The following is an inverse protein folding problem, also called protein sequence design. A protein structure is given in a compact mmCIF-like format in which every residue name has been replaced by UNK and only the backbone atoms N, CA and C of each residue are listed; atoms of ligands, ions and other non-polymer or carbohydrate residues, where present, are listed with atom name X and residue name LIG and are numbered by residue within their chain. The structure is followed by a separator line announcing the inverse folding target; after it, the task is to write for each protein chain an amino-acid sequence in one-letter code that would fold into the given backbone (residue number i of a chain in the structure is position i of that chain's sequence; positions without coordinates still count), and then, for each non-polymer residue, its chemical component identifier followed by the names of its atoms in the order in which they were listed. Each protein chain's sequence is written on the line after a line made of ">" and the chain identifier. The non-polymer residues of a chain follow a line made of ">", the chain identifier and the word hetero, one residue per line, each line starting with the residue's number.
data_IF_197824719239
#
_entry.id   IF_197824719239
#
_cell.length_a   1.000
_cell.length_b   1.000
_cell.length_c   1.000
_cell.angle_alpha   90.00
_cell.angle_beta   90.00
_cell.angle_gamma   90.00
#
_symmetry.space_group_name_H-M   'P 1'
#
loop_
_entity.id
_entity.type
_entity.pdbx_description
1 polymer ?
#
# COMPACT_ATOMS: atom_id res chain seq x y z
N UNK A 1 19.40 -18.93 0.42
CA UNK A 1 20.59 -18.66 0.33
C UNK A 1 20.22 -16.83 0.35
N UNK A 2 19.03 -16.59 -0.44
CA UNK A 2 18.46 -15.03 -0.56
C UNK A 2 17.76 -14.40 0.07
N UNK A 3 17.26 -15.34 1.10
CA UNK A 3 16.71 -14.32 1.87
C UNK A 3 17.05 -13.49 3.47
N UNK A 4 16.70 -12.72 3.94
CA UNK A 4 16.67 -12.50 5.53
C UNK A 4 15.59 -12.72 6.13
N UNK A 5 15.82 -13.39 7.15
CA UNK A 5 15.02 -13.25 8.27
C UNK A 5 14.99 -12.38 9.56
N UNK A 6 13.66 -11.65 9.48
CA UNK A 6 13.01 -10.56 10.05
C UNK A 6 12.19 -10.85 11.08
N UNK A 7 12.55 -10.15 12.54
CA UNK A 7 11.12 -9.96 13.56
C UNK A 7 10.96 -8.80 13.38
N UNK A 8 8.87 -9.06 12.94
CA UNK A 8 8.61 -8.41 12.91
C UNK A 8 7.93 -7.31 14.21
N UNK A 9 8.62 -6.09 13.40
CA UNK A 9 7.59 -4.67 14.97
C UNK A 9 6.64 -4.25 14.63
N UNK A 10 6.07 -3.96 13.29
CA UNK A 10 4.87 -3.51 13.45
C UNK A 10 4.15 -4.49 11.79
N UNK A 11 2.71 -4.12 11.77
CA UNK A 11 2.05 -4.30 10.60
C UNK A 11 0.63 -3.63 10.63
N UNK A 12 0.49 -3.60 9.55
CA UNK A 12 -1.04 -2.33 8.95
C UNK A 12 -2.23 -3.45 8.56
N UNK A 13 -3.31 -2.81 8.50
CA UNK A 13 -4.65 -3.74 8.42
C UNK A 13 -4.84 -3.02 7.12
N UNK A 14 -4.61 -4.13 5.97
CA UNK A 14 -5.25 -3.32 4.50
C UNK A 14 -6.70 -3.40 4.17
N UNK A 15 -7.31 -2.83 4.51
CA UNK A 15 -8.92 -2.53 4.84
C UNK A 15 -9.48 -3.10 3.38
N UNK A 16 -8.97 -2.88 2.04
CA UNK A 16 -9.04 -3.22 0.76
C UNK A 16 -9.08 -4.85 1.02
N UNK A 17 -8.04 -5.17 0.72
CA UNK A 17 -6.98 -6.25 0.39
C UNK A 17 -7.46 -7.79 1.66
N UNK A 18 -7.38 -7.03 2.78
CA UNK A 18 -7.70 -8.17 3.71
C UNK A 18 -9.07 -8.68 3.87
N UNK A 19 -9.82 -7.40 4.16
CA UNK A 19 -11.34 -7.83 3.80
C UNK A 19 -12.21 -8.75 2.71
N UNK A 20 -11.36 -8.55 1.71
CA UNK A 20 -11.75 -9.23 0.60
C UNK A 20 -10.94 -10.92 0.44
N UNK A 21 -9.93 -10.90 0.90
CA UNK A 21 -9.71 -12.12 1.51
C UNK A 21 -9.94 -12.83 2.50
N UNK A 22 -10.75 -12.46 3.65
CA UNK A 22 -11.34 -13.07 4.50
C UNK A 22 -12.67 -13.23 4.19
N UNK A 23 -13.56 -11.95 3.44
CA UNK A 23 -14.65 -12.56 2.62
C UNK A 23 -14.78 -13.50 1.88
N UNK A 24 -13.53 -14.15 1.38
CA UNK A 24 -13.32 -14.99 -0.19
C UNK A 24 -13.84 -14.30 -1.37
N UNK A 25 -13.46 -13.37 -1.64
CA UNK A 25 -13.66 -12.12 -2.51
C UNK A 25 -12.30 -12.01 -3.16
N UNK A 26 -11.07 -12.16 -2.76
CA UNK A 26 -10.03 -11.70 -3.89
C UNK A 26 -9.79 -12.62 -4.83
N UNK A 27 -9.70 -11.78 -5.97
CA UNK A 27 -9.85 -12.90 -7.21
C UNK A 27 -8.20 -13.38 -7.09
N UNK A 28 -8.65 -14.54 -7.57
CA UNK A 28 -7.61 -15.97 -8.09
C UNK A 28 -6.75 -16.39 -6.40
N UNK A 29 -7.48 -16.11 -5.36
CA UNK A 29 -7.57 -16.98 -3.96
C UNK A 29 -9.07 -17.66 -3.71
N UNK A 30 -8.75 -19.55 -4.05
CA UNK A 30 -9.78 -19.98 -3.71
C UNK A 30 -9.55 -21.01 -2.56
N UNK A 31 -7.88 -21.25 -2.17
CA UNK A 31 -7.63 -22.55 -1.19
C UNK A 31 -7.57 -21.48 0.09
N UNK A 32 -8.39 -22.16 1.49
CA UNK A 32 -8.15 -21.74 2.86
C UNK A 32 -7.98 -22.59 3.85
N UNK A 33 -7.43 -22.68 4.82
CA UNK A 33 -7.04 -20.59 5.50
C UNK A 33 -5.94 -20.59 4.88
N UNK A 34 -5.65 -19.27 5.39
CA UNK A 34 -5.09 -18.29 4.55
C UNK A 34 -4.38 -17.76 6.09
N UNK A 35 -2.73 -17.57 5.92
CA UNK A 35 -1.56 -16.66 6.82
C UNK A 35 -2.09 -15.31 5.97
N UNK A 36 -2.64 -14.34 6.57
CA UNK A 36 -2.64 -12.83 6.23
C UNK A 36 -1.86 -12.29 6.68
N UNK A 37 -1.95 -10.35 6.01
CA UNK A 37 -0.88 -9.42 6.28
C UNK A 37 0.18 -9.02 5.07
N UNK A 38 0.65 -8.31 4.44
CA UNK A 38 1.01 -8.04 2.99
C UNK A 38 2.09 -6.31 3.51
N UNK A 39 1.15 -5.51 4.40
CA UNK A 39 1.77 -4.50 5.05
C UNK A 39 2.83 -4.53 6.68
N UNK A 40 4.17 -4.88 6.09
CA UNK A 40 4.62 -5.20 7.61
C UNK A 40 5.97 -4.45 7.56
N UNK A 41 6.30 -4.19 8.88
CA UNK A 41 7.64 -3.72 9.50
C UNK A 41 8.70 -4.52 9.65
N UNK A 42 9.87 -4.78 10.16
CA UNK A 42 10.55 -5.13 11.18
C UNK A 42 12.29 -4.90 10.83
N UNK A 43 12.66 -6.04 11.96
CA UNK A 43 14.29 -5.93 11.91
C UNK A 43 15.29 -7.07 11.59
N UNK A 44 15.74 -7.32 10.87
CA UNK A 44 16.79 -8.37 10.09
C UNK A 44 17.48 -8.81 11.19
N UNK A 45 17.03 -10.52 11.47
CA UNK A 45 17.49 -11.10 12.52
C UNK A 45 18.98 -11.90 11.86
N UNK A 46 18.77 -12.41 11.04
CA UNK A 46 19.84 -12.84 10.54
C UNK A 46 19.30 -13.25 8.78
N UNK A 47 20.71 -13.21 8.09
CA UNK A 47 21.11 -13.51 6.40
C UNK A 47 21.46 -14.74 6.20
N UNK A 48 20.74 -14.75 4.90
CA UNK A 48 21.61 -16.38 4.42
C UNK A 48 22.79 -16.13 3.64
N UNK A 49 23.49 -17.02 2.94
CA UNK A 49 24.76 -16.66 2.49
C UNK A 49 24.80 -15.45 0.88
N UNK A 50 23.92 -15.82 0.00
CA UNK A 50 23.68 -14.61 -0.69
C UNK A 50 23.06 -13.23 -0.51
N UNK A 51 23.14 -13.31 0.90
CA UNK A 51 22.13 -11.84 0.95
C UNK A 51 23.47 -10.76 1.13
N UNK A 52 23.06 -9.66 -0.09
CA UNK A 52 23.92 -8.60 -0.18
C UNK A 52 23.93 -7.20 0.40
N UNK A 53 22.00 -6.60 -0.06
CA UNK A 53 21.34 -5.66 0.22
C UNK A 53 21.04 -5.54 1.59
N UNK A 54 20.69 -6.45 2.53
CA UNK A 54 20.17 -6.57 3.76
C UNK A 54 21.58 -6.76 5.02
N UNK A 55 21.57 -6.44 6.07
CA UNK A 55 22.52 -6.82 6.86
C UNK A 55 22.16 -7.08 8.02
N UNK A 56 21.95 -7.65 9.38
CA UNK A 56 21.28 -7.54 10.82
C UNK A 56 21.31 -6.56 11.41
N UNK A 57 20.09 -6.18 11.49
CA UNK A 57 20.14 -4.65 12.41
C UNK A 57 19.46 -3.86 11.88
N UNK A 58 19.11 -4.09 9.88
CA UNK A 58 18.66 -3.16 9.43
C UNK A 58 16.82 -3.17 9.56
N UNK A 59 16.46 -1.94 9.28
CA UNK A 59 14.68 -2.45 9.25
C UNK A 59 14.21 -2.56 7.96
N UNK A 60 13.62 -3.27 7.77
CA UNK A 60 12.64 -3.53 6.14
C UNK A 60 11.33 -3.97 6.03
N UNK A 61 11.20 -3.48 4.97
CA UNK A 61 9.38 -3.53 4.67
C UNK A 61 9.05 -4.85 4.11
N UNK A 62 7.87 -4.89 3.51
CA UNK A 62 7.16 -6.43 2.92
C UNK A 62 7.46 -7.78 2.81
N UNK A 63 8.08 -7.95 4.52
CA UNK A 63 8.02 -8.72 4.38
C UNK A 63 7.49 -10.62 4.12
N UNK A 64 7.11 -11.18 3.84
CA UNK A 64 6.22 -12.21 4.07
C UNK A 64 6.75 -13.95 4.22
N UNK A 65 5.91 -14.68 4.23
CA UNK A 65 5.94 -16.18 4.08
C UNK A 65 5.17 -16.56 2.84
N UNK A 66 6.16 -16.98 1.71
CA UNK A 66 5.44 -17.96 0.97
C UNK A 66 5.01 -19.33 0.72
N UNK A 67 5.63 -20.16 1.89
CA UNK A 67 5.40 -21.53 1.87
C UNK A 67 5.15 -21.99 3.93
N UNK A 68 3.91 -22.28 4.13
CA UNK A 68 3.89 -22.95 5.31
C UNK A 68 4.13 -24.03 5.57
N UNK A 69 4.73 -24.80 5.03
CA UNK A 69 4.78 -26.55 4.62
C UNK A 69 3.65 -27.28 5.00
N UNK A 70 3.85 -28.38 5.64
CA UNK A 70 2.82 -29.30 6.27
C UNK A 70 1.99 -29.02 7.44
N UNK A 71 1.80 -27.82 7.35
CA UNK A 71 0.93 -27.28 8.02
C UNK A 71 -0.49 -26.46 8.09
N UNK A 72 -1.33 -27.24 6.50
CA UNK A 72 -2.30 -27.20 5.54
C UNK A 72 -2.62 -25.51 5.77
N UNK A 73 -1.84 -24.04 6.02
CA UNK A 73 -2.21 -22.65 5.50
C UNK A 73 -1.24 -22.69 4.43
N UNK A 74 -2.20 -21.70 3.82
CA UNK A 74 -1.99 -21.00 2.14
C UNK A 74 -1.56 -19.44 2.67
N UNK A 75 -0.42 -19.42 1.96
CA UNK A 75 0.04 -18.09 2.10
C UNK A 75 -0.99 -16.54 1.31
N UNK A 76 -1.41 -16.32 2.19
CA UNK A 76 -2.17 -14.66 1.98
C UNK A 76 -0.93 -13.67 2.09
N UNK A 77 0.32 -13.92 1.79
CA UNK A 77 1.45 -13.26 2.11
C UNK A 77 2.12 -13.49 3.64
N UNK A 78 1.03 -14.26 4.58
CA UNK A 78 1.30 -13.93 6.02
C UNK A 78 2.62 -12.91 6.78
N UNK A 79 2.50 -11.89 6.10
CA UNK A 79 3.12 -10.83 7.10
C UNK A 79 2.55 -10.35 8.61
N UNK A 80 1.69 -10.96 9.27
CA UNK A 80 0.97 -10.68 10.27
C UNK A 80 1.54 -12.18 11.44
N UNK A 81 2.94 -12.53 10.92
CA UNK A 81 3.24 -13.36 11.29
C UNK A 81 4.97 -12.43 12.92
N UNK A 82 5.15 -13.39 13.69
CA UNK A 82 6.20 -12.83 14.80
C UNK A 82 7.42 -12.82 13.93
N UNK A 83 7.67 -13.67 12.77
CA UNK A 83 8.96 -13.37 11.54
C UNK A 83 8.36 -14.01 10.68
N UNK A 84 9.21 -12.87 9.70
CA UNK A 84 8.75 -13.19 7.98
C UNK A 84 10.45 -12.88 6.85
N UNK A 85 10.47 -13.45 5.90
CA UNK A 85 11.46 -13.25 5.24
C UNK A 85 11.12 -12.05 4.17
N UNK A 86 12.31 -11.94 3.94
CA UNK A 86 12.94 -10.50 2.92
C UNK A 86 13.37 -11.24 1.61
N UNK A 87 13.48 -11.12 0.67
CA UNK A 87 14.08 -11.81 -0.23
C UNK A 87 14.72 -10.41 -1.03
N UNK A 88 16.45 -10.68 -1.21
CA UNK A 88 17.41 -9.94 -1.76
C UNK A 88 16.98 -10.05 -3.64
N UNK A 89 15.97 -9.35 -3.70
CA UNK A 89 15.29 -9.27 -5.07
C UNK A 89 16.23 -8.26 -6.24
N UNK A 90 17.53 -7.79 -5.74
CA UNK A 90 18.57 -7.36 -6.63
C UNK A 90 19.55 -8.61 -7.03
N UNK A 91 19.96 -9.26 -5.91
CA UNK A 91 20.92 -10.50 -5.98
C UNK A 91 19.92 -11.61 -7.02
N UNK A 92 18.54 -11.68 -6.90
CA UNK A 92 17.76 -12.62 -7.63
C UNK A 92 17.95 -12.14 -9.07
N UNK A 93 17.90 -10.67 -9.43
CA UNK A 93 18.06 -10.68 -10.59
C UNK A 93 19.01 -10.54 -11.20
N UNK A 94 20.28 -10.14 -10.73
CA UNK A 94 21.55 -10.17 -11.00
C UNK A 94 21.90 -11.48 -11.52
N UNK A 95 21.39 -12.72 -10.68
CA UNK A 95 22.00 -13.99 -11.01
C UNK A 95 20.57 -14.78 -12.14
N UNK A 96 19.66 -14.03 -12.50
CA UNK A 96 18.92 -14.16 -13.58
C UNK A 96 17.45 -15.16 -12.78
N UNK A 97 17.02 -14.89 -11.58
CA UNK A 97 16.41 -16.09 -10.62
C UNK A 97 15.15 -14.77 -10.43
N UNK A 98 15.08 -14.21 -10.76
CA UNK A 98 14.08 -12.88 -10.26
C UNK A 98 13.00 -13.34 -11.56
N UNK A 99 12.76 -15.17 -12.08
CA UNK A 99 11.42 -15.11 -12.85
C UNK A 99 10.49 -15.61 -11.73
N UNK A 100 9.11 -16.00 -12.36
CA UNK A 100 8.00 -16.87 -11.59
C UNK A 100 8.20 -18.51 -11.98
N UNK A 101 8.67 -18.61 -12.91
CA UNK A 101 9.30 -20.02 -13.02
C UNK A 101 9.98 -20.34 -11.83
N UNK A 102 11.01 -19.83 -11.36
CA UNK A 102 11.68 -19.23 -9.92
C UNK A 102 10.89 -19.20 -8.58
N UNK A 103 10.06 -18.87 -9.24
CA UNK A 103 8.87 -19.15 -7.32
C UNK A 103 9.34 -17.27 -6.69
N UNK A 104 10.02 -16.84 -7.87
CA UNK A 104 9.98 -15.21 -7.49
C UNK A 104 8.80 -14.48 -8.08
N UNK A 105 7.95 -13.61 -6.54
CA UNK A 105 6.89 -12.97 -6.87
C UNK A 105 6.75 -11.67 -6.92
N UNK A 106 6.11 -10.90 -7.44
CA UNK A 106 6.32 -9.46 -8.03
C UNK A 106 6.72 -8.79 -6.63
N UNK A 107 5.72 -9.22 -5.65
CA UNK A 107 5.94 -8.63 -3.99
C UNK A 107 7.43 -8.59 -3.46
N UNK A 108 8.43 -8.94 -4.30
CA UNK A 108 9.63 -9.29 -3.75
C UNK A 108 10.65 -8.10 -3.52
N UNK A 109 10.02 -7.47 -5.26
CA UNK A 109 10.79 -5.96 -5.93
C UNK A 109 10.17 -4.69 -4.31
N UNK A 110 9.40 -5.11 -3.74
CA UNK A 110 9.08 -3.75 -2.69
C UNK A 110 9.73 -4.11 -1.41
N UNK A 111 10.61 -5.33 -1.19
CA UNK A 111 11.31 -5.88 0.01
C UNK A 111 12.76 -5.24 -0.23
N UNK A 112 12.35 -3.82 0.83
CA UNK A 112 13.82 -2.87 0.75
C UNK A 112 14.10 -2.38 2.87
N UNK A 113 14.98 -1.89 2.65
CA UNK A 113 15.91 -1.80 4.24
C UNK A 113 14.97 -0.40 4.14
N UNK A 114 14.80 0.26 4.76
CA UNK A 114 14.51 1.32 4.92
C UNK A 114 15.53 2.24 5.94
N UNK A 115 16.08 3.88 5.98
CA UNK A 115 16.83 4.58 6.52
C UNK A 115 16.17 4.19 8.20
N UNK A 116 17.63 4.21 8.76
CA UNK A 116 17.86 3.86 10.04
C UNK A 116 17.14 4.47 11.34
N UNK A 117 16.65 5.86 10.61
CA UNK A 117 15.89 6.96 11.23
C UNK A 117 14.51 7.05 11.29
N UNK A 118 14.18 6.04 10.22
CA UNK A 118 12.45 6.06 10.21
C UNK A 118 12.33 4.82 11.44
N UNK A 119 10.77 5.17 12.02
CA UNK A 119 10.38 4.36 13.19
C UNK A 119 9.46 3.47 12.39
N UNK A 120 8.83 2.36 12.95
CA UNK A 120 8.22 1.21 12.74
C UNK A 120 7.01 1.59 11.93
N UNK A 121 6.34 2.53 12.64
CA UNK A 121 5.01 3.29 12.21
C UNK A 121 5.40 4.03 11.16
N UNK A 122 6.41 4.64 11.17
CA UNK A 122 6.43 5.29 9.10
C UNK A 122 6.94 4.21 8.62
N UNK A 123 7.93 3.14 8.58
CA UNK A 123 8.11 2.33 8.14
C UNK A 123 7.56 1.07 7.32
N UNK A 124 6.06 1.14 8.30
CA UNK A 124 5.32 0.37 7.76
C UNK A 124 4.35 0.68 6.25
N UNK A 125 3.42 2.44 6.46
CA UNK A 125 3.03 2.94 6.06
C UNK A 125 3.83 3.01 4.40
N UNK A 126 5.18 2.90 4.74
CA UNK A 126 5.49 3.06 2.94
C UNK A 126 5.48 1.74 2.65
N UNK A 127 4.37 0.78 2.33
CA UNK A 127 4.19 -0.23 1.50
C UNK A 127 2.98 0.59 0.60
N UNK A 128 1.62 0.94 1.26
CA UNK A 128 0.88 2.14 0.83
C UNK A 128 1.60 3.63 -0.08
N UNK A 129 2.07 3.91 0.37
CA UNK A 129 3.00 5.01 0.06
C UNK A 129 3.34 4.94 -1.47
N UNK A 130 4.40 3.75 -1.56
CA UNK A 130 4.71 3.15 -2.63
C UNK A 130 3.88 2.77 -4.04
N UNK A 131 2.91 2.60 -3.60
CA UNK A 131 1.77 2.09 -4.80
C UNK A 131 0.85 3.20 -5.11
N UNK A 132 0.91 4.21 -3.67
CA UNK A 132 0.41 5.86 -4.33
C UNK A 132 1.22 6.81 -5.44
N UNK A 133 2.24 6.54 -4.98
CA UNK A 133 3.88 6.79 -5.74
C UNK A 133 3.67 6.41 -6.96
N UNK A 134 3.47 5.07 -6.94
CA UNK A 134 3.44 4.48 -8.73
C UNK A 134 2.08 5.06 -9.55
N UNK A 135 0.81 5.22 -8.64
CA UNK A 135 0.11 5.89 -9.42
C UNK A 135 -0.30 7.02 -9.81
N UNK A 136 0.96 8.30 -9.26
CA UNK A 136 0.66 9.46 -9.96
C UNK A 136 1.51 9.52 -11.21
N UNK A 137 2.38 8.33 -11.54
CA UNK A 137 2.75 8.48 -12.62
C UNK A 137 2.10 7.69 -14.01
N UNK A 138 0.96 7.01 -13.32
CA UNK A 138 0.06 6.08 -14.09
C UNK A 138 -1.08 6.95 -14.77
N UNK A 139 -1.59 7.90 -13.52
CA UNK A 139 -2.78 8.50 -13.57
C UNK A 139 -2.23 10.41 -14.18
N UNK A 140 -1.00 10.39 -14.64
CA UNK A 140 -0.35 11.26 -15.25
C UNK A 140 -0.37 12.63 -14.08
N UNK A 141 -0.35 12.47 -13.05
CA UNK A 141 -0.33 13.47 -11.35
C UNK A 141 0.79 14.08 -11.72
N UNK A 142 0.59 15.33 -12.53
CA UNK A 142 1.67 16.65 -12.38
C UNK A 142 1.49 17.75 -11.60
N UNK A 143 2.42 18.44 -11.55
CA UNK A 143 2.30 19.90 -10.57
C UNK A 143 1.51 20.99 -11.10
N UNK A 144 0.49 21.46 -10.27
CA UNK A 144 -0.48 22.02 -10.89
C UNK A 144 -2.05 21.59 -11.16
N UNK A 145 -2.02 20.42 -11.90
CA UNK A 145 -3.34 19.85 -11.52
C UNK A 145 -4.24 19.65 -10.59
N UNK A 146 -5.45 19.50 -10.79
CA UNK A 146 -6.59 19.38 -9.73
C UNK A 146 -7.39 18.48 -10.14
N UNK A 147 -7.44 17.64 -8.35
CA UNK A 147 -8.06 16.26 -8.06
C UNK A 147 -9.16 15.78 -7.03
N UNK A 148 -9.68 15.61 -7.40
CA UNK A 148 -10.98 15.09 -6.15
C UNK A 148 -10.55 13.65 -6.10
N UNK A 149 -10.50 13.21 -4.93
CA UNK A 149 -10.66 12.06 -4.11
C UNK A 149 -11.76 11.33 -3.42
N UNK A 150 -12.09 10.49 -4.05
CA UNK A 150 -13.02 9.72 -2.71
C UNK A 150 -12.75 8.54 -2.20
N UNK A 151 -12.64 8.92 -0.87
CA UNK A 151 -12.52 7.86 0.62
C UNK A 151 -11.40 8.91 1.00
N UNK A 152 -11.28 8.76 2.49
CA UNK A 152 -10.56 9.38 3.66
C UNK A 152 -9.59 7.57 4.29
N UNK A 153 -9.38 7.16 3.71
CA UNK A 153 -9.03 6.10 3.82
C UNK A 153 -7.45 6.36 4.07
N UNK A 154 -6.24 5.07 4.29
CA UNK A 154 -5.12 5.39 4.17
C UNK A 154 -4.61 5.59 2.56
N UNK A 155 -4.96 5.24 1.88
CA UNK A 155 -5.34 5.64 0.23
C UNK A 155 -5.23 6.98 -0.25
N UNK A 156 -5.94 7.02 0.10
CA UNK A 156 -6.92 8.73 -0.41
C UNK A 156 -6.21 9.69 0.66
N UNK A 157 -6.11 9.54 1.40
CA UNK A 157 -4.91 10.56 2.83
C UNK A 157 -3.82 10.14 2.04
N UNK A 158 -3.03 9.55 1.43
CA UNK A 158 -1.68 9.41 1.16
C UNK A 158 -1.81 9.77 -0.09
N UNK A 159 -2.59 10.25 -1.15
CA UNK A 159 -3.32 10.73 -2.07
C UNK A 159 -3.45 11.82 -1.99
N UNK A 160 -4.13 12.85 -0.71
CA UNK A 160 -3.45 14.10 -0.04
C UNK A 160 -2.15 14.45 0.02
N UNK A 161 -1.48 14.01 1.06
CA UNK A 161 -0.29 14.30 1.39
C UNK A 161 0.62 14.38 0.40
N UNK A 162 0.52 13.62 -0.08
CA UNK A 162 1.53 12.96 -1.45
C UNK A 162 1.64 14.29 -2.76
N UNK A 163 0.16 14.34 -2.68
CA UNK A 163 0.07 15.69 -4.02
C UNK A 163 0.47 16.61 -3.80
N UNK A 164 -0.08 17.31 -2.12
CA UNK A 164 0.71 18.89 -1.85
C UNK A 164 2.29 18.71 -2.13
N UNK A 165 2.88 17.27 -1.46
CA UNK A 165 4.43 17.19 -1.64
C UNK A 165 4.90 17.76 -3.31
N UNK A 166 4.28 16.65 -3.69
CA UNK A 166 4.19 17.29 -5.33
C UNK A 166 3.90 18.29 -6.02
N UNK A 167 2.92 19.17 -5.31
CA UNK A 167 2.64 20.36 -6.43
C UNK A 167 1.79 20.13 -6.55
N UNK A 168 0.51 19.52 -6.72
CA UNK A 168 -1.08 19.24 -6.92
C UNK A 168 -1.73 20.48 -6.69
N UNK A 169 -2.10 21.22 -8.02
CA UNK A 169 -2.76 22.78 -8.10
C UNK A 169 -3.80 22.53 -6.66
N UNK A 170 -4.89 21.77 -6.77
CA UNK A 170 -6.01 21.57 -5.64
C UNK A 170 -6.44 19.96 -5.91
N UNK A 171 -6.49 19.77 -4.29
CA UNK A 171 -6.72 18.62 -3.74
C UNK A 171 -8.24 18.53 -2.87
N UNK A 172 -8.75 17.72 -3.36
CA UNK A 172 -10.43 17.51 -3.06
C UNK A 172 -10.39 16.34 -2.71
N UNK A 173 -10.91 16.05 -1.04
CA UNK A 173 -11.86 14.71 -0.99
C UNK A 173 -13.03 14.79 -0.72
N UNK A 174 -13.41 13.47 -0.69
CA UNK A 174 -14.98 13.04 0.00
C UNK A 174 -14.72 11.91 0.45
N UNK A 175 -15.50 11.87 1.38
CA UNK A 175 -15.89 10.91 2.58
C UNK A 175 -17.07 11.05 3.24
N UNK A 176 -18.12 9.48 3.45
CA UNK A 176 -18.91 9.66 3.97
C UNK A 176 -18.99 10.41 5.82
N UNK A 177 -17.99 10.19 6.15
CA UNK A 177 -17.59 10.69 8.17
C UNK A 177 -16.86 11.97 8.44
N UNK A 178 -17.42 13.42 8.85
CA UNK A 178 -17.10 14.58 8.68
C UNK A 178 -15.43 14.47 9.43
N UNK A 179 -15.18 13.39 10.54
CA UNK A 179 -14.30 13.39 11.19
C UNK A 179 -13.21 12.56 10.26
N UNK A 180 -13.17 12.54 8.82
CA UNK A 180 -11.81 11.85 8.07
C UNK A 180 -11.79 13.07 7.21
N UNK A 181 -12.89 14.06 7.17
CA UNK A 181 -12.68 14.78 6.17
C UNK A 181 -11.89 16.15 6.97
N UNK A 182 -12.15 15.99 8.18
CA UNK A 182 -11.22 16.76 9.42
C UNK A 182 -9.69 16.09 9.23
N UNK A 183 -9.52 15.23 9.08
CA UNK A 183 -8.20 14.41 9.04
C UNK A 183 -7.61 14.67 8.08
N UNK A 184 -8.26 14.60 6.61
CA UNK A 184 -8.04 15.13 5.45
C UNK A 184 -7.34 16.26 5.02
N UNK A 185 -8.18 17.44 5.83
CA UNK A 185 -7.88 18.87 5.73
C UNK A 185 -6.62 19.14 6.34
N UNK A 186 -6.32 18.44 7.70
CA UNK A 186 -5.16 18.49 8.73
C UNK A 186 -4.30 17.86 7.16
N UNK A 187 -4.04 16.90 6.83
CA UNK A 187 -3.18 16.18 5.42
C UNK A 187 -2.77 17.49 4.17
N UNK A 188 -3.44 18.31 3.82
CA UNK A 188 -3.97 19.33 2.98
C UNK A 188 -4.52 19.23 2.12
N UNK A 189 -5.82 18.45 2.27
CA UNK A 189 -7.09 18.98 1.34
C UNK A 189 -7.34 20.15 1.50
N UNK A 190 -7.79 20.66 0.14
CA UNK A 190 -8.03 22.11 -0.15
C UNK A 190 -9.58 22.30 0.44
N UNK A 191 -10.52 21.09 0.43
CA UNK A 191 -11.98 20.81 0.60
C UNK A 191 -12.67 19.74 0.85
N UNK A 192 -12.85 19.47 1.86
CA UNK A 192 -13.53 18.31 2.41
C UNK A 192 -15.49 18.10 2.49
N UNK A 193 -15.47 17.08 1.42
CA UNK A 193 -17.25 16.96 0.87
C UNK A 193 -17.58 15.75 1.61
N UNK A 194 -18.83 16.12 1.48
CA UNK A 194 -19.64 14.71 1.78
C UNK A 194 -20.50 13.96 0.94
N UNK A 195 -20.67 13.35 0.52
CA UNK A 195 -21.58 12.43 -0.89
C UNK A 195 -22.87 13.42 -1.42
N UNK A 196 -23.42 13.71 0.02
CA UNK A 196 -24.84 14.74 -0.48
C UNK A 196 -24.41 15.96 -0.93
N UNK A 197 -23.37 16.66 -0.63
CA UNK A 197 -22.72 17.91 -0.75
C UNK A 197 -22.17 17.99 -2.64
N UNK A 198 -21.62 17.05 -2.92
CA UNK A 198 -21.59 16.93 -4.09
C UNK A 198 -21.98 16.25 -5.11
N UNK A 199 -23.60 15.68 -4.81
CA UNK A 199 -24.51 15.19 -5.60
C UNK A 199 -25.87 16.61 -5.68
N UNK A 200 -25.25 17.67 -5.36
CA UNK A 200 -25.75 18.97 -5.36
C UNK A 200 -26.01 19.15 -7.54
N UNK A 201 -27.18 19.68 -7.97
CA UNK A 201 -27.19 20.17 -8.87
C UNK A 201 -26.18 21.19 -8.94
N UNK A 202 -25.67 22.42 -7.90
CA UNK A 202 -24.97 23.57 -8.01
C UNK A 202 -23.11 23.15 -7.99
N UNK A 203 -23.08 22.09 -7.03
CA UNK A 203 -21.75 21.28 -7.19
C UNK A 203 -21.63 20.51 -8.13
N UNK A 204 -22.19 19.79 -8.69
CA UNK A 204 -21.84 19.30 -10.45
C UNK A 204 -21.63 20.35 -11.68
N UNK A 205 -22.63 20.97 -11.41
CA UNK A 205 -22.20 22.33 -12.43
C UNK A 205 -20.89 22.60 -12.26
N UNK A 206 -20.71 23.12 -10.76
CA UNK A 206 -19.15 24.01 -10.65
C UNK A 206 -18.04 23.00 -10.76
N UNK A 207 -18.28 21.60 -10.83
CA UNK A 207 -17.26 20.29 -10.70
C UNK A 207 -16.80 20.02 -12.12
N UNK A 208 -18.38 20.42 -13.52
CA UNK A 208 -18.32 20.07 -14.37
C UNK A 208 -16.74 20.28 -15.27
N UNK A 209 -16.04 19.52 -15.28
CA UNK A 209 -14.67 19.77 -16.08
C UNK A 209 -13.52 20.44 -15.31
N UNK A 210 -14.00 20.97 -14.39
CA UNK A 210 -12.87 21.52 -13.15
C UNK A 210 -11.50 20.54 -12.69
N UNK A 211 -12.01 19.36 -12.81
CA UNK A 211 -10.92 18.91 -11.90
C UNK A 211 -10.13 17.88 -12.71
N UNK A 212 -8.77 17.71 -13.02
CA UNK A 212 -7.96 16.64 -14.11
C UNK A 212 -7.94 14.89 -13.74
N UNK A 213 -8.43 15.36 -12.48
CA UNK A 213 -8.61 13.55 -12.23
C UNK A 213 -9.07 13.13 -11.07
N UNK A 214 -10.51 12.23 -11.28
CA UNK A 214 -11.21 11.69 -10.20
C UNK A 214 -10.32 10.37 -9.55
N UNK A 215 -9.97 10.21 -8.60
CA UNK A 215 -9.09 8.85 -7.95
C UNK A 215 -10.52 8.11 -7.20
N UNK A 216 -10.60 7.05 -7.39
CA UNK A 216 -11.59 6.30 -6.16
C UNK A 216 -10.34 5.30 -5.50
N UNK A 217 -10.43 5.97 -3.99
CA UNK A 217 -9.56 5.15 -3.21
C UNK A 217 -10.90 4.64 -1.78
N UNK A 218 -12.00 4.25 -2.58
CA UNK A 218 -12.51 3.17 -2.21
C UNK A 218 -13.04 1.47 -2.25
N UNK A 219 -13.01 1.42 -3.86
CA UNK A 219 -13.08 0.39 -4.83
C UNK A 219 -14.15 -0.44 -4.59
N UNK A 220 -15.57 0.43 -4.30
CA UNK A 220 -17.29 0.18 -4.18
C UNK A 220 -17.97 0.34 -5.37
N UNK A 221 -18.14 -0.52 -6.05
CA UNK A 221 -19.35 -0.48 -7.20
C UNK A 221 -20.49 0.93 -7.04
N UNK A 222 -20.86 1.22 -5.99
CA UNK A 222 -21.45 2.20 -5.72
C UNK A 222 -21.14 3.97 -5.73
N UNK A 223 -19.60 4.01 -5.59
CA UNK A 223 -19.00 4.63 -5.79
C UNK A 223 -18.35 5.53 -7.07
N UNK A 224 -18.39 4.22 -8.27
CA UNK A 224 -18.73 4.18 -9.47
C UNK A 224 -19.69 4.69 -10.50
N UNK A 225 -20.78 4.18 -10.21
CA UNK A 225 -22.40 4.03 -10.36
C UNK A 225 -23.52 5.11 -10.07
#
# INVERSE_FOLDING_TARGET
>A
AYQALVKTEMVALCNATDSKLVAGKFPGVDTYPLALGHENAGIVVAVGEKVCNFKVGDRVIGGLISDFGAQGINSGWGGFSEYVVVNDFEVLKEEGLATPEQGCWDSFEIQNAVPSHVQPEEAVISCTWREVLGAFKDFNLTPGKKVIVVGSGPVGLSFVKLGKLFGLGQIDIVDMLPAKLEVARRMGADHGYTPAEISTPEFIAAANRSYDAVIDAVGLDAVVN
#
